data_IF_556644079023
#
_entry.id   IF_556644079023
#
_cell.length_a   1.000
_cell.length_b   1.000
_cell.length_c   1.000
_cell.angle_alpha   90.00
_cell.angle_beta   90.00
_cell.angle_gamma   90.00
#
_symmetry.space_group_name_H-M   'P 1'
#
loop_
_entity.id
_entity.type
_entity.pdbx_description
1 polymer ?
#
# COMPACT_ATOMS: atom_id res chain seq x y z
N UNK A 1 -5.48 -5.34 -10.83
CA UNK A 1 -6.42 -4.36 -11.08
C UNK A 1 -8.19 -5.38 -10.33
N UNK A 2 -8.95 -4.39 -9.19
CA UNK A 2 -9.67 -5.00 -8.96
C UNK A 2 -10.69 -6.01 -9.68
N UNK A 3 -10.78 -7.35 -9.21
CA UNK A 3 -11.21 -8.71 -9.07
C UNK A 3 -12.54 -8.64 -8.88
N UNK A 4 -13.77 -7.96 -9.45
CA UNK A 4 -14.98 -8.88 -9.11
C UNK A 4 -15.18 -9.83 -9.66
N UNK A 5 -15.90 -10.62 -9.07
CA UNK A 5 -17.13 -11.98 -8.80
C UNK A 5 -18.11 -11.78 -8.63
N UNK A 6 -18.63 -11.92 -9.40
CA UNK A 6 -20.12 -11.16 -9.49
C UNK A 6 -20.93 -12.50 -9.13
N UNK A 7 -20.76 -13.75 -9.31
CA UNK A 7 -21.01 -15.26 -8.62
C UNK A 7 -21.42 -15.20 -6.96
N UNK A 8 -20.04 -14.73 -7.20
CA UNK A 8 -20.10 -15.14 -5.51
C UNK A 8 -20.13 -13.54 -4.86
N UNK A 9 -20.31 -12.85 -5.37
CA UNK A 9 -20.73 -11.23 -4.92
C UNK A 9 -19.37 -10.52 -3.88
N UNK A 10 -18.41 -11.35 -4.38
CA UNK A 10 -17.03 -10.85 -4.15
C UNK A 10 -16.24 -9.58 -4.84
N UNK A 11 -15.58 -8.52 -4.20
CA UNK A 11 -14.91 -7.46 -4.85
C UNK A 11 -13.36 -7.53 -4.21
N UNK A 12 -12.40 -8.17 -5.13
CA UNK A 12 -10.54 -8.35 -3.94
C UNK A 12 -10.06 -6.75 -5.13
N UNK A 13 -9.76 -5.99 -4.10
CA UNK A 13 -8.77 -5.06 -3.94
C UNK A 13 -7.44 -5.22 -3.91
N UNK A 14 -6.10 -5.04 -4.53
CA UNK A 14 -4.66 -4.80 -4.28
C UNK A 14 -4.22 -3.35 -3.97
N UNK A 15 -3.50 -3.93 -2.82
CA UNK A 15 -2.55 -2.44 -2.59
C UNK A 15 -1.11 -2.81 -2.54
N UNK A 16 -0.40 -2.45 -2.96
CA UNK A 16 1.00 -2.72 -2.39
C UNK A 16 1.93 -1.49 -1.73
N UNK A 17 2.62 -2.58 -0.67
CA UNK A 17 3.92 -1.42 -0.12
C UNK A 17 4.48 -1.23 -0.82
N UNK A 18 5.11 -0.28 -1.07
CA UNK A 18 6.53 -0.04 -2.20
C UNK A 18 7.57 1.12 -1.11
N UNK A 19 8.74 1.28 -0.81
CA UNK A 19 9.52 1.89 -0.50
C UNK A 19 10.71 1.29 -0.39
N UNK A 20 12.02 2.23 0.12
CA UNK A 20 13.08 1.87 0.09
C UNK A 20 12.88 0.04 1.34
N UNK A 21 14.31 -0.52 1.24
CA UNK A 21 14.93 -1.59 2.07
C UNK A 21 15.09 -0.98 3.73
N UNK A 22 14.25 -1.35 4.57
CA UNK A 22 14.57 -1.04 5.76
C UNK A 22 13.68 0.18 6.29
N UNK A 23 12.89 0.45 5.75
CA UNK A 23 11.61 1.62 5.38
C UNK A 23 10.65 1.13 6.72
N UNK A 24 10.71 -0.68 7.13
CA UNK A 24 9.39 -0.42 8.07
C UNK A 24 8.42 -1.60 7.24
N UNK A 25 8.40 -1.62 5.83
CA UNK A 25 7.04 -2.65 5.00
C UNK A 25 6.30 -3.53 5.95
N UNK A 26 7.77 -4.74 6.39
CA UNK A 26 7.36 -5.61 6.97
C UNK A 26 6.89 -5.84 8.53
N UNK A 27 7.48 -4.53 9.34
CA UNK A 27 6.65 -4.45 10.69
C UNK A 27 5.73 -3.29 10.46
N UNK A 28 4.73 -2.74 9.26
CA UNK A 28 4.20 -2.12 8.98
C UNK A 28 2.40 -3.24 9.12
N UNK A 29 3.07 -4.42 8.34
CA UNK A 29 2.34 -5.32 7.88
C UNK A 29 1.70 -6.11 9.36
N UNK A 30 3.12 -6.10 10.66
CA UNK A 30 3.09 -7.12 11.34
C UNK A 30 1.87 -6.14 12.27
N UNK A 31 2.30 -4.94 12.25
CA UNK A 31 1.63 -3.57 12.76
C UNK A 31 0.14 -3.73 12.74
N UNK A 32 -0.47 -3.68 11.67
CA UNK A 32 -1.57 -3.80 11.43
C UNK A 32 -2.09 -5.47 11.53
N UNK A 33 -1.60 -6.26 11.29
CA UNK A 33 -2.36 -7.34 11.84
C UNK A 33 -2.59 -7.35 13.34
N UNK A 34 -1.51 -7.08 13.69
CA UNK A 34 -1.47 -7.29 15.25
C UNK A 34 -2.90 -5.96 16.00
N UNK A 35 -3.35 -5.06 15.57
CA UNK A 35 -4.52 -4.48 15.31
C UNK A 35 -5.50 -4.57 15.14
N UNK A 36 -5.32 -5.61 14.15
CA UNK A 36 -7.15 -5.47 13.66
C UNK A 36 -7.70 -6.48 14.49
N UNK A 37 -8.92 -6.84 14.71
CA UNK A 37 -9.37 -8.20 15.12
C UNK A 37 -9.51 -9.20 14.17
N UNK A 38 -9.51 -10.51 14.62
CA UNK A 38 -9.08 -11.80 13.77
C UNK A 38 -10.11 -11.86 12.83
N UNK A 39 -11.20 -11.66 12.89
CA UNK A 39 -12.30 -11.82 12.10
C UNK A 39 -11.89 -10.55 10.63
N UNK A 40 -11.25 -10.04 10.63
CA UNK A 40 -11.05 -8.92 9.81
C UNK A 40 -9.79 -9.32 9.05
N UNK A 41 -8.98 -10.44 9.27
CA UNK A 41 -8.03 -11.28 8.57
C UNK A 41 -8.38 -12.03 7.86
N UNK A 42 -8.87 -12.22 6.46
CA UNK A 42 -9.56 -13.08 5.65
C UNK A 42 -8.67 -14.80 6.00
N UNK A 43 -9.13 -15.37 5.67
CA UNK A 43 -8.33 -16.72 5.90
C UNK A 43 -7.47 -16.97 4.79
N UNK A 44 -6.59 -17.66 4.40
CA UNK A 44 -5.53 -17.44 4.07
C UNK A 44 -5.24 -18.88 3.09
N UNK A 45 -4.89 -18.82 1.53
CA UNK A 45 -3.53 -19.12 1.05
C UNK A 45 -2.30 -18.64 1.07
N UNK A 46 -0.98 -19.34 1.01
CA UNK A 46 0.02 -19.18 1.15
C UNK A 46 0.32 -18.23 0.16
N UNK A 47 1.37 -16.68 0.55
CA UNK A 47 1.81 -15.44 -0.19
C UNK A 47 2.34 -16.26 -1.75
N UNK A 48 2.26 -15.21 -2.55
CA UNK A 48 2.87 -15.91 -4.01
C UNK A 48 4.68 -15.80 -3.54
N UNK A 49 5.31 -16.41 -4.48
CA UNK A 49 6.91 -16.61 -3.95
C UNK A 49 7.56 -15.05 -4.51
N UNK A 50 8.28 -14.44 -3.75
CA UNK A 50 9.10 -13.02 -4.31
C UNK A 50 8.16 -12.00 -3.38
N UNK A 51 7.18 -12.36 -2.33
CA UNK A 51 6.60 -11.49 -1.92
C UNK A 51 7.07 -11.39 -0.40
N UNK A 52 7.62 -10.27 -0.09
CA UNK A 52 8.07 -9.84 1.49
C UNK A 52 7.21 -10.06 2.77
N UNK A 53 5.77 -9.81 2.28
CA UNK A 53 4.91 -9.54 3.54
C UNK A 53 3.89 -9.81 2.56
N UNK A 54 2.81 -10.31 3.08
CA UNK A 54 1.30 -10.44 2.55
C UNK A 54 0.10 -10.04 3.77
N UNK A 55 -0.79 -9.59 3.97
CA UNK A 55 -2.03 -9.58 4.48
C UNK A 55 -3.48 -9.30 3.72
N UNK A 56 -4.55 -10.41 3.74
CA UNK A 56 -5.18 -10.48 3.26
C UNK A 56 -6.31 -9.71 4.65
N UNK A 57 -7.53 -8.77 4.04
CA UNK A 57 -7.97 -8.43 5.01
C UNK A 57 -9.54 -8.39 4.30
N UNK A 58 -10.53 -8.80 5.41
CA UNK A 58 -11.46 -8.36 5.09
C UNK A 58 -12.46 -7.15 5.73
N UNK A 59 -12.95 -6.37 4.53
CA UNK A 59 -13.52 -4.88 4.62
C UNK A 59 -14.69 -5.07 5.52
N UNK A 60 -15.30 -6.59 4.89
CA UNK A 60 -17.09 -6.60 5.18
C UNK A 60 -17.59 -6.17 4.05
N UNK A 61 -19.16 -5.93 4.37
CA UNK A 61 -19.94 -5.64 3.21
C UNK A 61 -19.93 -3.95 2.92
N UNK A 62 -19.58 -3.77 1.11
CA UNK A 62 -20.07 -2.32 1.08
C UNK A 62 -20.96 -2.14 -0.46
N UNK A 63 -21.54 -1.39 -0.38
CA UNK A 63 -22.46 -1.58 -1.72
C UNK A 63 -22.78 -2.99 -2.46
N UNK A 64 -23.56 -3.75 -1.53
CA UNK A 64 -23.75 -4.94 -1.64
C UNK A 64 -22.45 -6.15 -1.93
N UNK A 65 -21.17 -5.72 -2.36
CA UNK A 65 -19.92 -6.82 -2.90
C UNK A 65 -19.70 -6.90 -0.98
N UNK A 66 -19.04 -8.25 -0.86
CA UNK A 66 -17.80 -8.95 0.11
C UNK A 66 -16.57 -7.83 0.00
N UNK A 67 -16.31 -7.07 0.58
CA UNK A 67 -14.75 -6.42 -0.03
C UNK A 67 -13.89 -7.10 0.58
N UNK A 68 -12.66 -7.71 -0.44
CA UNK A 68 -11.29 -7.98 0.51
C UNK A 68 -10.47 -6.95 -0.40
N UNK A 69 -9.56 -6.59 0.59
CA UNK A 69 -8.24 -5.95 0.64
C UNK A 69 -6.91 -7.39 0.64
N UNK A 70 -5.92 -7.13 -0.65
CA UNK A 70 -5.37 -7.99 -0.31
C UNK A 70 -4.02 -6.84 -0.39
N UNK A 71 -3.05 -6.76 0.74
CA UNK A 71 -1.74 -5.89 1.01
C UNK A 71 -0.02 -7.19 0.54
N UNK A 72 0.22 -6.16 -0.39
CA UNK A 72 1.59 -7.45 -0.39
C UNK A 72 2.79 -6.17 -0.29
N UNK A 73 3.76 -6.52 0.70
CA UNK A 73 4.89 -5.98 0.80
C UNK A 73 5.88 -6.39 -0.26
N UNK A 74 6.17 -5.58 -1.21
CA UNK A 74 7.26 -6.01 -2.56
C UNK A 74 8.74 -5.74 -1.83
N UNK A 75 9.31 -6.69 -1.91
CA UNK A 75 10.79 -6.45 -1.99
C UNK A 75 11.33 -5.39 -3.24
N UNK A 76 12.61 -4.88 -2.52
CA UNK A 76 13.10 -3.79 -3.76
C UNK A 76 13.77 -4.38 -4.37
N UNK A 77 14.43 -5.47 -4.50
CA UNK A 77 15.57 -6.29 -4.76
C UNK A 77 15.36 -7.73 -5.03
N UNK A 78 15.94 -8.76 -6.07
CA UNK A 78 15.92 -10.18 -5.74
C UNK A 78 15.06 -10.97 -6.35
N UNK A 79 14.85 -12.07 -6.08
CA UNK A 79 14.25 -13.50 -6.96
C UNK A 79 12.67 -12.88 -6.90
N UNK A 80 12.13 -13.14 -7.82
CA UNK A 80 10.55 -12.76 -7.79
C UNK A 80 10.09 -11.69 -9.02
N UNK A 81 10.91 -11.03 -9.88
CA UNK A 81 10.78 -9.86 -10.90
C UNK A 81 9.13 -10.14 -11.25
N UNK A 82 9.10 -11.45 -11.88
CA UNK A 82 7.87 -11.86 -12.39
C UNK A 82 6.72 -11.22 -11.91
N UNK A 83 6.69 -11.78 -10.65
CA UNK A 83 5.75 -11.69 -9.73
C UNK A 83 5.47 -9.92 -9.14
N UNK A 84 6.29 -9.63 -8.56
CA UNK A 84 6.70 -8.15 -8.89
C UNK A 84 5.89 -7.51 -9.36
N UNK A 85 6.21 -7.47 -11.18
CA UNK A 85 5.55 -7.33 -12.35
C UNK A 85 4.26 -7.56 -12.26
N UNK A 86 3.67 -8.35 -12.24
CA UNK A 86 2.29 -9.25 -11.88
C UNK A 86 1.61 -8.21 -10.95
N UNK A 87 1.98 -7.95 -10.04
CA UNK A 87 1.42 -7.51 -8.62
C UNK A 87 1.47 -5.96 -8.81
N UNK A 88 2.10 -5.49 -9.22
CA UNK A 88 2.06 -4.08 -9.96
C UNK A 88 1.32 -3.59 -11.20
N UNK A 89 1.08 -4.71 -12.21
CA UNK A 89 0.10 -4.73 -12.83
C UNK A 89 -1.25 -4.60 -12.18
N UNK A 90 -1.59 -5.57 -11.29
CA UNK A 90 -2.37 -5.38 -10.82
C UNK A 90 -2.78 -4.82 -9.54
N UNK A 91 -2.20 -3.96 -9.45
CA UNK A 91 -2.60 -2.86 -8.54
C UNK A 91 -3.63 -1.98 -8.16
N UNK A 92 -4.33 -2.02 -7.42
CA UNK A 92 -5.38 -1.00 -7.51
C UNK A 92 -4.99 0.20 -6.37
N UNK A 93 -4.07 0.14 -5.61
CA UNK A 93 -3.59 1.22 -4.94
C UNK A 93 -1.76 0.94 -4.19
N UNK A 94 -1.37 2.06 -4.05
CA UNK A 94 0.00 2.47 -3.57
C UNK A 94 0.20 2.76 -2.20
N UNK A 95 0.56 2.13 -1.40
CA UNK A 95 1.26 2.85 -0.06
C UNK A 95 2.44 2.78 -0.19
N UNK A 96 3.62 4.09 -0.26
CA UNK A 96 4.42 4.41 -0.17
C UNK A 96 5.31 4.63 1.09
N UNK A 97 5.64 3.46 1.68
CA UNK A 97 6.32 3.27 3.43
C UNK A 97 7.89 4.37 2.91
N UNK A 98 7.92 5.12 3.26
CA UNK A 98 9.38 6.14 3.15
C UNK A 98 9.93 6.28 4.49
N UNK A 99 11.10 6.15 4.87
CA UNK A 99 12.04 6.68 6.05
C UNK A 99 12.68 7.96 6.36
N UNK A 100 12.33 8.34 7.02
CA UNK A 100 12.30 9.92 7.61
C UNK A 100 13.39 10.13 7.93
N UNK A 101 14.72 9.88 8.10
CA UNK A 101 15.90 9.41 7.89
C UNK A 101 16.32 10.51 7.17
N UNK A 102 16.96 11.68 7.36
CA UNK A 102 17.77 12.70 6.54
C UNK A 102 18.92 11.88 5.64
N UNK A 103 19.24 10.71 6.15
CA UNK A 103 20.71 9.52 5.46
C UNK A 103 19.90 8.89 4.79
N UNK A 104 18.30 8.65 4.54
CA UNK A 104 17.53 7.89 3.70
C UNK A 104 16.76 8.55 2.51
N UNK A 105 17.20 9.71 2.57
CA UNK A 105 16.39 10.15 1.67
C UNK A 105 16.96 10.08 -0.31
N UNK A 106 17.85 10.12 -0.41
CA UNK A 106 18.15 9.49 -1.48
C UNK A 106 17.77 8.04 -2.17
N UNK A 107 17.37 7.18 -0.56
CA UNK A 107 16.97 5.81 -1.08
C UNK A 107 15.75 5.73 -1.39
N UNK A 108 14.54 6.85 -0.78
CA UNK A 108 13.88 7.11 -1.10
C UNK A 108 13.34 7.42 -2.55
N UNK A 109 13.94 8.55 -2.58
CA UNK A 109 14.27 9.22 -4.20
C UNK A 109 14.35 7.79 -5.20
N UNK A 110 15.57 6.93 -5.22
CA UNK A 110 15.71 5.58 -6.16
C UNK A 110 14.50 4.62 -5.84
N UNK A 111 14.05 4.61 -4.47
CA UNK A 111 12.74 3.60 -4.56
C UNK A 111 11.53 4.24 -5.35
N UNK A 112 11.05 5.35 -5.23
CA UNK A 112 9.79 6.00 -6.22
C UNK A 112 10.56 6.30 -7.62
N UNK A 113 11.82 6.28 -8.21
CA UNK A 113 11.53 6.51 -9.38
C UNK A 113 11.77 5.13 -10.00
N UNK A 114 12.02 3.83 -9.08
CA UNK A 114 12.20 2.49 -9.78
C UNK A 114 10.80 2.18 -9.81
N UNK A 115 10.07 2.51 -8.66
CA UNK A 115 8.48 2.05 -8.52
C UNK A 115 8.00 3.20 -10.07
N UNK A 116 8.30 4.33 -10.64
CA UNK A 116 7.64 4.87 -11.69
C UNK A 116 7.93 4.19 -13.11
N UNK A 117 9.58 3.87 -12.57
CA UNK A 117 9.54 3.25 -14.57
C UNK A 117 9.07 1.49 -14.44
N UNK A 118 9.00 1.02 -13.15
CA UNK A 118 8.34 -0.59 -13.44
C UNK A 118 6.70 0.18 -13.58
N UNK A 119 5.85 0.87 -13.36
CA UNK A 119 4.76 1.64 -13.47
C UNK A 119 4.54 1.80 -14.75
N UNK A 120 5.31 2.19 -16.10
CA UNK A 120 5.77 2.82 -17.14
C UNK A 120 5.02 1.94 -18.30
N UNK A 121 4.88 0.17 -18.31
CA UNK A 121 4.45 -0.78 -18.73
C UNK A 121 3.02 -1.13 -18.02
N UNK A 122 2.50 -0.50 -17.19
CA UNK A 122 1.08 -0.48 -17.18
C UNK A 122 -0.12 0.21 -17.88
N UNK A 123 -0.86 -0.59 -18.23
CA UNK A 123 -2.28 0.24 -18.58
C UNK A 123 -2.88 1.13 -17.78
N UNK A 124 -2.76 2.75 -18.79
CA UNK A 124 -3.47 4.04 -17.69
C UNK A 124 -2.68 4.79 -16.70
N UNK A 125 -2.97 5.83 -16.14
CA UNK A 125 -2.00 6.59 -15.94
C UNK A 125 -1.60 6.50 -14.31
N UNK A 126 -0.23 6.39 -13.67
CA UNK A 126 0.31 6.00 -12.33
C UNK A 126 -0.12 7.51 -11.51
N UNK A 127 -0.64 8.41 -12.41
CA UNK A 127 -1.24 9.66 -11.51
C UNK A 127 -2.26 9.45 -10.71
N UNK A 128 -3.17 8.42 -11.94
CA UNK A 128 -4.52 8.23 -11.12
C UNK A 128 -4.27 7.47 -10.10
N UNK A 129 -3.53 6.68 -10.16
CA UNK A 129 -3.26 5.19 -8.87
C UNK A 129 -3.19 6.05 -7.42
N UNK A 130 -4.63 5.57 -6.76
CA UNK A 130 -4.15 5.79 -5.63
C UNK A 130 -3.17 5.94 -5.10
N UNK A 131 -2.39 6.93 -4.50
CA UNK A 131 -1.54 6.36 -3.30
C UNK A 131 -1.67 7.31 -1.99
N UNK A 132 -1.04 6.88 -1.19
CA UNK A 132 -0.42 7.78 0.42
C UNK A 132 0.82 7.25 0.44
N UNK A 133 1.16 8.48 0.95
CA UNK A 133 2.46 8.41 1.30
C UNK A 133 2.96 7.77 3.02
N UNK A 134 3.67 6.97 3.72
CA UNK A 134 3.92 7.05 4.76
C UNK A 134 4.81 7.23 5.59
N UNK A 135 5.90 8.33 6.03
CA UNK A 135 6.95 9.17 6.41
C UNK A 135 7.20 7.82 7.86
N UNK A 136 7.65 7.01 8.35
CA UNK A 136 7.78 6.14 9.04
C UNK A 136 9.11 6.59 9.99
N UNK A 137 9.57 6.03 11.14
CA UNK A 137 10.32 6.46 12.02
C UNK A 137 10.45 7.61 12.74
N UNK A 138 8.94 8.31 12.71
CA UNK A 138 9.21 9.46 13.31
C UNK A 138 9.54 9.58 15.12
N UNK A 139 10.28 7.94 16.03
CA UNK A 139 10.13 8.18 17.11
C UNK A 139 11.75 8.46 16.98
N UNK A 140 12.60 8.63 16.26
CA UNK A 140 14.06 8.61 16.15
C UNK A 140 14.01 10.36 16.52
N UNK A 141 15.59 10.50 17.09
CA UNK A 141 15.75 12.04 17.53
C UNK A 141 15.65 12.54 16.69
N UNK A 142 15.52 14.36 16.53
CA UNK A 142 14.83 15.11 15.62
C UNK A 142 16.30 15.06 14.77
N UNK A 143 17.34 15.19 15.48
CA UNK A 143 18.23 15.45 14.24
C UNK A 143 18.60 14.74 13.50
N UNK A 144 17.94 13.66 13.64
CA UNK A 144 17.83 12.42 12.68
C UNK A 144 17.02 12.17 11.32
N UNK A 145 16.15 13.01 11.71
CA UNK A 145 14.65 12.91 10.52
C UNK A 145 14.35 13.74 9.68
N UNK A 146 14.30 14.29 8.56
CA UNK A 146 13.68 15.42 7.97
C UNK A 146 12.26 16.09 8.54
N UNK A 147 12.13 16.94 8.67
CA UNK A 147 10.69 17.53 9.09
C UNK A 147 9.42 17.46 7.80
N UNK A 148 8.34 16.64 8.07
CA UNK A 148 7.47 15.74 7.00
C UNK A 148 7.31 17.26 6.34
N UNK A 149 7.63 18.51 6.36
CA UNK A 149 7.27 19.25 4.97
C UNK A 149 8.62 19.31 4.20
N UNK A 150 9.48 18.89 5.06
CA UNK A 150 10.59 18.71 3.85
C UNK A 150 11.03 17.42 3.19
N UNK A 151 9.87 16.57 3.89
CA UNK A 151 9.92 15.43 3.03
C UNK A 151 8.82 15.46 2.15
N UNK A 152 7.88 15.88 2.83
CA UNK A 152 6.91 16.28 1.34
C UNK A 152 7.08 17.24 0.32
N UNK A 153 7.93 18.23 0.44
CA UNK A 153 8.90 18.83 -0.91
C UNK A 153 9.63 18.07 -1.55
N UNK A 154 10.68 17.25 -0.81
CA UNK A 154 11.52 16.27 -1.40
C UNK A 154 11.07 15.26 -2.32
N UNK A 155 9.81 14.96 -1.89
CA UNK A 155 9.97 12.97 -2.40
C UNK A 155 7.88 13.58 -2.61
N UNK A 156 7.22 14.13 -2.41
CA UNK A 156 5.62 14.27 -3.15
C UNK A 156 5.32 15.36 -3.88
N UNK A 157 6.29 15.17 -5.06
CA UNK A 157 5.85 15.58 -6.34
C UNK A 157 4.46 15.70 -7.24
N UNK A 158 3.59 14.36 -6.84
CA UNK A 158 2.58 14.33 -7.19
C UNK A 158 0.98 15.11 -6.35
N UNK A 159 1.45 15.53 -4.94
CA UNK A 159 0.84 16.40 -3.57
C UNK A 159 -0.43 15.13 -3.38
N UNK A 160 0.09 13.94 -3.08
CA UNK A 160 -0.86 12.39 -2.52
C UNK A 160 -0.66 12.91 -1.15
N UNK A 161 -1.72 12.37 -0.50
CA UNK A 161 -2.14 12.50 0.93
C UNK A 161 -0.41 11.74 1.40
N UNK A 162 -0.17 12.58 2.28
CA UNK A 162 0.65 12.06 3.01
C UNK A 162 0.11 11.52 4.79
N UNK A 163 1.14 10.71 5.62
CA UNK A 163 1.13 10.44 6.69
C UNK A 163 2.52 10.33 7.36
N UNK A 164 2.36 10.61 8.66
CA UNK A 164 3.51 10.09 9.59
C UNK A 164 3.10 8.59 10.47
N UNK A 165 3.99 8.07 11.00
CA UNK A 165 3.85 6.98 11.99
C UNK A 165 4.86 6.32 12.73
N UNK A 166 4.82 5.89 13.61
CA UNK A 166 5.60 5.21 14.58
C UNK A 166 5.44 3.85 14.43
N UNK A 167 6.36 3.07 14.04
CA UNK A 167 5.43 1.71 14.02
C UNK A 167 5.49 0.84 14.93
N UNK A 168 6.41 1.01 15.95
CA UNK A 168 6.60 0.37 17.04
C UNK A 168 5.74 0.54 18.28
N UNK A 169 5.10 1.52 18.49
CA UNK A 169 3.94 2.07 18.93
C UNK A 169 2.52 1.96 18.25
N UNK A 170 2.41 1.94 16.79
CA UNK A 170 1.07 1.90 16.48
C UNK A 170 0.44 3.10 15.96
N UNK A 171 1.28 4.36 16.28
CA UNK A 171 0.54 5.49 15.90
C UNK A 171 1.15 5.68 14.99
N UNK A 172 -0.60 6.22 13.57
CA UNK A 172 -0.28 6.14 12.42
C UNK A 172 -0.70 5.49 11.65
N UNK A 173 -0.26 3.95 12.13
CA UNK A 173 -0.41 2.69 11.13
C UNK A 173 -1.88 2.35 10.43
N UNK A 174 -3.05 2.33 11.58
CA UNK A 174 -4.20 2.13 10.88
C UNK A 174 -4.91 3.62 10.17
N UNK A 175 -4.58 4.95 10.57
CA UNK A 175 -4.74 6.17 9.95
C UNK A 175 -3.93 6.16 8.35
N UNK A 176 -3.17 5.93 8.47
CA UNK A 176 -2.63 5.42 6.84
C UNK A 176 -3.18 4.21 6.25
N UNK A 177 -3.40 3.32 6.84
CA UNK A 177 -4.28 1.49 5.85
C UNK A 177 -5.70 2.55 5.86
N UNK A 178 -6.22 3.31 6.45
CA UNK A 178 -7.89 3.64 6.01
C UNK A 178 -7.93 4.82 5.04
N UNK A 179 -7.00 5.57 5.19
CA UNK A 179 -6.28 6.45 3.94
C UNK A 179 -6.66 5.87 2.46
N UNK A 180 -5.56 4.64 2.43
CA UNK A 180 -5.08 4.12 1.14
C UNK A 180 -6.22 3.23 0.80
N UNK A 181 -7.59 2.93 2.02
CA UNK A 181 -8.31 1.77 1.29
C UNK A 181 -9.73 2.76 1.05
N UNK A 182 -9.65 3.86 1.52
CA UNK A 182 -10.60 4.78 1.03
C UNK A 182 -10.61 5.65 0.04
N UNK A 183 -9.32 5.66 -0.38
CA UNK A 183 -8.67 5.88 -1.73
C UNK A 183 -9.41 4.84 -2.90
N UNK A 184 -8.97 3.80 -2.50
CA UNK A 184 -8.96 2.70 -3.52
C UNK A 184 -10.80 2.22 -3.60
N UNK A 185 -11.25 2.44 -2.91
CA UNK A 185 -12.53 2.02 -2.62
C UNK A 185 -13.50 2.92 -3.27
N UNK A 186 -13.48 4.63 -3.12
CA UNK A 186 -13.44 5.75 -4.20
C UNK A 186 -13.49 5.44 -5.65
N UNK A 187 -12.25 4.77 -6.10
CA UNK A 187 -12.11 5.10 -7.18
C UNK A 187 -12.92 3.50 -8.08
N UNK A 188 -13.44 2.43 -7.16
CA UNK A 188 -13.98 1.39 -7.39
C UNK A 188 -15.06 1.52 -7.64
N UNK A 189 -16.03 2.35 -6.53
CA UNK A 189 -17.12 2.24 -6.73
C UNK A 189 -17.65 2.54 -7.82
N UNK A 190 -17.86 3.40 -9.05
CA UNK A 190 -18.16 2.99 -10.09
C UNK A 190 -18.32 2.16 -10.82
N UNK A 191 -17.44 1.19 -10.43
CA UNK A 191 -17.17 -0.34 -11.54
C UNK A 191 -17.86 -0.76 -10.70
N UNK A 192 -17.93 -0.95 -9.28
CA UNK A 192 -19.01 -1.30 -8.75
C UNK A 192 -20.33 -1.35 -8.88
N UNK A 193 -20.88 0.17 -8.60
CA UNK A 193 -22.38 0.26 -9.16
C UNK A 193 -22.84 -0.12 -10.68
N UNK A 194 -21.92 -0.26 -11.36
CA UNK A 194 -21.87 -0.89 -13.04
C UNK A 194 -22.45 -2.01 -13.04
N UNK A 195 -22.07 -2.80 -11.79
CA UNK A 195 -22.39 -4.41 -12.08
C UNK A 195 -22.90 -5.38 -10.58
N UNK A 196 -24.00 -5.04 -11.05
CA UNK A 196 -25.21 -5.68 -9.81
C UNK A 196 -24.68 -6.94 -9.47
N UNK A 197 -24.70 -7.42 -8.19
CA UNK A 197 -24.36 -8.34 -7.37
C UNK A 197 -25.57 -9.62 -8.04
N UNK A 198 -25.17 -10.60 -8.08
CA UNK A 198 -26.05 -11.93 -8.62
C UNK A 198 -27.15 -12.48 -7.26
#
# INVERSE_FOLDING_TARGET
MARFDAARGELVATVLLTGPSGAGKRSLVEAIRNRLPEHRRALESPPPPGVLSWLPLDLGRIGGWQVRLQLYGLPERGDGEATRRLLISEADGLLAVLDSQASRLDDNLAALRRLQEAMLDREGDIRDMPTVFLYTKQDLPRELILPLEQLDDALNFRGVISRSAIIPTGSGVLEALHAIVTLVLRRLAPAAADRPVG
#
